data_IF_774107219808
#
_entry.id   IF_774107219808
#
_cell.length_a   1.000
_cell.length_b   1.000
_cell.length_c   1.000
_cell.angle_alpha   90.00
_cell.angle_beta   90.00
_cell.angle_gamma   90.00
#
_symmetry.space_group_name_H-M   'P 1'
#
loop_
_entity.id
_entity.type
_entity.pdbx_description
1 polymer ?
#
# COMPACT_ATOMS: atom_id res chain seq x y z
N UNK A 1 35.50 4.89 6.89
CA UNK A 1 35.55 5.57 8.48
C UNK A 1 35.38 7.43 7.75
N UNK A 2 34.70 7.67 7.38
CA UNK A 2 34.77 8.90 6.90
C UNK A 2 34.19 9.86 8.02
N UNK A 3 34.63 10.77 8.48
CA UNK A 3 34.18 11.40 9.78
C UNK A 3 33.12 12.54 9.14
N UNK A 4 31.99 12.32 8.96
CA UNK A 4 30.92 13.56 8.60
C UNK A 4 30.36 14.75 9.39
N UNK A 5 31.59 14.33 10.81
CA UNK A 5 30.93 15.62 11.60
C UNK A 5 31.50 16.94 12.18
N UNK A 6 33.05 16.73 11.35
CA UNK A 6 33.82 18.01 11.18
C UNK A 6 33.38 19.24 10.69
N UNK A 7 32.94 20.29 11.19
CA UNK A 7 32.77 21.51 10.68
C UNK A 7 33.62 21.92 9.77
N UNK A 8 32.98 21.97 8.41
CA UNK A 8 33.36 22.67 6.98
C UNK A 8 34.23 23.94 7.33
N UNK A 9 35.43 24.10 7.64
CA UNK A 9 36.34 25.51 8.01
C UNK A 9 37.38 25.39 6.44
N UNK A 10 37.64 26.51 5.76
CA UNK A 10 38.09 26.44 4.75
C UNK A 10 37.58 26.77 3.27
N UNK A 11 38.73 26.60 2.08
CA UNK A 11 37.46 26.77 0.90
C UNK A 11 37.26 25.43 0.47
N UNK A 12 36.33 25.88 -0.86
CA UNK A 12 35.37 25.19 -1.07
C UNK A 12 35.92 23.58 -2.28
N UNK A 13 37.32 23.86 -2.35
CA UNK A 13 38.17 22.91 -3.14
C UNK A 13 39.21 22.06 -1.97
N UNK A 14 38.74 22.28 -1.06
CA UNK A 14 39.07 21.02 0.21
C UNK A 14 38.39 20.50 0.60
N UNK A 15 37.04 20.12 0.00
CA UNK A 15 36.28 19.44 1.01
C UNK A 15 35.84 18.56 -0.42
N UNK A 16 34.97 17.02 0.90
CA UNK A 16 34.53 15.99 -0.38
C UNK A 16 33.10 16.26 -1.01
N UNK A 17 33.34 15.62 -2.52
CA UNK A 17 32.16 16.34 -3.41
C UNK A 17 31.54 15.54 -3.91
N UNK A 18 30.51 14.93 -3.60
CA UNK A 18 29.00 14.33 -3.48
C UNK A 18 28.29 14.08 -4.87
N UNK A 19 28.15 13.07 -5.37
CA UNK A 19 27.53 13.10 -6.54
C UNK A 19 27.03 11.75 -6.33
N UNK A 20 25.13 11.83 -6.77
CA UNK A 20 23.72 11.38 -6.34
C UNK A 20 23.99 10.94 -8.04
N UNK A 21 23.74 9.12 -8.53
CA UNK A 21 23.55 8.70 -9.72
C UNK A 21 22.40 7.83 -9.66
N UNK A 22 21.32 7.92 -10.79
CA UNK A 22 20.38 6.71 -10.79
C UNK A 22 20.77 5.58 -12.28
N UNK A 23 20.45 4.43 -11.71
CA UNK A 23 20.16 3.57 -12.94
C UNK A 23 19.26 3.70 -13.53
N UNK A 24 19.88 3.99 -14.91
CA UNK A 24 18.54 3.52 -16.06
C UNK A 24 18.48 1.98 -16.06
N UNK A 25 17.06 1.64 -15.49
CA UNK A 25 16.46 0.41 -15.79
C UNK A 25 16.83 -0.54 -16.85
N UNK A 26 16.21 0.55 -18.27
CA UNK A 26 16.77 -0.43 -19.66
C UNK A 26 18.14 -0.61 -20.13
N UNK A 27 19.59 0.84 -19.51
CA UNK A 27 20.16 0.29 -19.94
C UNK A 27 21.00 0.11 -19.51
N UNK A 28 21.08 -0.52 -17.89
CA UNK A 28 21.83 -0.86 -16.54
C UNK A 28 23.27 -0.15 -16.42
N UNK A 29 22.88 1.05 -16.85
CA UNK A 29 24.01 2.50 -16.73
C UNK A 29 23.33 3.57 -15.41
N UNK A 30 24.38 4.01 -15.01
CA UNK A 30 24.34 4.76 -14.18
C UNK A 30 24.70 6.30 -14.72
N UNK A 31 23.54 7.43 -14.41
CA UNK A 31 23.30 8.68 -14.69
C UNK A 31 23.49 9.53 -13.66
N UNK A 32 24.04 10.76 -14.00
CA UNK A 32 24.55 11.79 -13.29
C UNK A 32 23.55 12.47 -12.55
N UNK A 33 22.98 12.79 -12.04
CA UNK A 33 21.75 13.14 -11.08
C UNK A 33 22.00 14.77 -10.67
N UNK A 34 22.81 14.33 -9.46
CA UNK A 34 23.77 15.55 -9.02
C UNK A 34 24.98 15.70 -8.52
N UNK A 35 25.56 16.82 -8.85
CA UNK A 35 26.70 16.79 -8.11
C UNK A 35 27.22 17.82 -7.66
N UNK A 36 28.14 18.35 -6.50
CA UNK A 36 28.15 19.13 -5.46
C UNK A 36 28.51 18.82 -4.33
N UNK A 37 28.81 19.51 -3.77
CA UNK A 37 29.57 19.74 -1.79
C UNK A 37 28.05 20.02 -0.99
N UNK A 38 27.00 19.45 -1.21
CA UNK A 38 25.81 19.67 -0.35
C UNK A 38 26.08 18.26 0.68
N UNK A 39 25.66 18.53 2.31
CA UNK A 39 25.42 17.48 3.26
C UNK A 39 24.32 16.91 2.57
N UNK A 40 23.47 17.42 2.15
CA UNK A 40 22.08 16.33 1.72
C UNK A 40 21.51 16.69 0.29
N UNK A 41 20.54 16.26 -0.44
CA UNK A 41 20.37 16.61 -1.69
C UNK A 41 18.40 15.30 -1.74
N UNK A 42 18.02 16.18 -2.42
CA UNK A 42 17.13 15.74 -2.40
C UNK A 42 16.79 15.42 -3.73
N UNK A 43 16.12 14.33 -3.89
CA UNK A 43 15.58 14.07 -5.62
C UNK A 43 14.44 14.31 -5.72
N UNK A 44 13.92 15.16 -6.38
CA UNK A 44 12.36 15.30 -6.63
C UNK A 44 12.27 14.84 -7.88
N UNK A 45 10.74 14.83 -8.29
CA UNK A 45 10.16 14.60 -9.92
C UNK A 45 9.98 12.56 -10.03
N UNK A 46 10.27 12.13 -8.72
CA UNK A 46 9.96 11.00 -9.12
C UNK A 46 8.98 10.13 -9.64
N UNK A 47 8.34 9.61 -10.54
CA UNK A 47 7.33 9.23 -10.98
C UNK A 47 6.84 7.92 -9.88
N UNK A 48 5.10 7.85 -9.86
CA UNK A 48 4.31 7.16 -8.54
C UNK A 48 5.09 5.81 -8.83
N UNK A 49 4.53 4.66 -7.93
CA UNK A 49 4.48 3.40 -8.21
C UNK A 49 5.83 3.20 -9.35
N UNK A 50 7.03 3.55 -9.28
CA UNK A 50 8.46 3.55 -9.61
C UNK A 50 9.79 2.85 -8.55
N UNK A 51 10.44 2.26 -8.90
CA UNK A 51 11.42 1.63 -8.37
C UNK A 51 12.61 2.19 -8.99
N UNK A 52 13.25 3.08 -8.37
CA UNK A 52 14.46 3.83 -8.76
C UNK A 52 15.69 3.02 -7.94
N UNK A 53 17.01 2.65 -8.31
CA UNK A 53 18.11 2.47 -8.10
C UNK A 53 18.74 3.45 -8.26
N UNK A 54 19.53 4.12 -6.69
CA UNK A 54 20.23 5.43 -6.44
C UNK A 54 22.10 4.81 -6.07
N UNK A 55 23.02 5.35 -6.39
CA UNK A 55 24.30 4.84 -5.50
C UNK A 55 24.94 6.88 -5.65
N UNK A 56 25.71 6.62 -4.73
CA UNK A 56 26.66 7.65 -4.22
C UNK A 56 28.16 7.38 -4.49
N UNK A 57 28.69 8.56 -5.12
CA UNK A 57 29.90 8.85 -5.23
C UNK A 57 30.56 9.89 -4.54
N UNK A 58 31.63 9.83 -3.75
CA UNK A 58 32.42 10.71 -2.92
C UNK A 58 33.57 11.06 -3.78
N UNK A 59 34.00 11.75 -3.77
CA UNK A 59 35.65 12.39 -4.33
C UNK A 59 36.30 13.11 -3.17
N UNK A 60 37.40 12.41 -3.49
CA UNK A 60 38.35 13.27 -2.85
C UNK A 60 38.65 14.84 -3.54
N UNK A 61 39.14 15.70 -2.83
CA UNK A 61 39.72 16.93 -3.47
C UNK A 61 41.60 15.94 -4.29
N UNK A 62 41.67 15.36 -4.37
CA UNK A 62 42.89 14.61 -4.36
C UNK A 62 42.40 14.01 -5.60
N UNK A 63 41.05 13.79 -6.28
CA UNK A 63 40.83 13.19 -7.38
C UNK A 63 40.51 11.69 -7.05
N UNK A 64 40.29 11.06 -6.18
CA UNK A 64 39.86 9.85 -5.76
C UNK A 64 38.72 9.80 -5.22
N UNK A 65 37.89 8.47 -6.03
CA UNK A 65 37.13 8.33 -6.16
C UNK A 65 36.11 6.68 -5.15
N UNK A 66 34.76 7.12 -4.46
CA UNK A 66 34.55 6.16 -4.19
C UNK A 66 33.41 6.21 -3.86
N UNK A 67 32.69 4.77 -4.78
CA UNK A 67 31.20 4.79 -5.02
C UNK A 67 30.63 3.84 -4.00
N UNK A 68 29.27 4.19 -3.52
CA UNK A 68 28.19 3.72 -2.28
C UNK A 68 28.20 2.12 -3.09
N UNK A 69 27.71 1.19 -1.86
CA UNK A 69 26.42 0.01 -2.61
C UNK A 69 25.20 1.01 -3.26
N UNK A 70 24.70 0.19 -4.22
CA UNK A 70 23.15 0.70 -4.79
C UNK A 70 22.01 0.54 -4.07
N UNK A 71 21.44 1.41 -3.72
CA UNK A 71 20.26 1.56 -2.55
C UNK A 71 18.65 1.61 -3.47
N UNK A 72 17.84 0.81 -3.32
CA UNK A 72 16.78 0.69 -3.97
C UNK A 72 15.44 1.45 -3.28
N UNK A 73 14.82 2.47 -3.74
CA UNK A 73 14.22 3.59 -3.25
C UNK A 73 12.88 2.99 -4.39
N UNK A 74 11.68 2.51 -3.52
CA UNK A 74 10.44 2.46 -4.24
C UNK A 74 9.48 3.96 -3.75
N UNK A 75 8.63 4.20 -4.39
CA UNK A 75 7.87 5.55 -4.74
C UNK A 75 6.88 5.01 -4.36
N UNK A 76 5.96 5.01 -3.10
CA UNK A 76 4.56 4.59 -3.03
C UNK A 76 3.63 5.68 -3.53
N UNK A 77 2.51 5.61 -4.12
CA UNK A 77 1.44 6.15 -4.44
C UNK A 77 1.29 7.79 -3.73
N UNK A 78 1.40 8.52 -4.16
CA UNK A 78 0.75 10.10 -3.57
C UNK A 78 -0.74 9.88 -3.20
N UNK A 79 -1.24 10.39 -1.57
CA UNK A 79 -2.30 10.10 -1.25
C UNK A 79 -3.35 10.93 -1.65
N UNK A 80 -4.13 10.83 -2.18
CA UNK A 80 -5.27 11.18 -3.39
C UNK A 80 -5.28 12.86 -3.11
N UNK A 81 -4.53 13.77 -3.75
CA UNK A 81 -5.12 14.78 -3.28
C UNK A 81 -6.10 15.26 -4.25
N UNK A 82 -7.09 16.51 -4.08
CA UNK A 82 -7.70 17.43 -4.37
C UNK A 82 -7.39 17.74 -5.67
N UNK A 83 -6.18 17.73 -6.01
CA UNK A 83 -5.29 18.71 -6.94
C UNK A 83 -5.87 17.05 -8.26
N UNK A 84 -5.07 16.04 -7.60
CA UNK A 84 -5.13 14.39 -8.90
C UNK A 84 -7.15 15.04 -9.33
N UNK A 85 -8.03 14.99 -8.63
CA UNK A 85 -9.78 15.01 -8.99
C UNK A 85 -9.60 16.42 -10.20
N UNK A 86 -9.24 17.15 -9.49
CA UNK A 86 -9.12 18.36 -10.25
C UNK A 86 -8.61 18.64 -11.92
N UNK A 87 -7.42 17.72 -11.72
CA UNK A 87 -6.88 17.37 -12.96
C UNK A 87 -7.83 16.74 -13.87
N UNK A 88 -8.10 15.55 -13.20
CA UNK A 88 -8.53 14.34 -14.31
C UNK A 88 -9.98 14.98 -14.45
N UNK A 89 -10.82 15.73 -14.17
CA UNK A 89 -12.01 16.51 -14.33
C UNK A 89 -11.67 17.66 -15.20
N UNK A 90 -10.28 18.06 -14.89
CA UNK A 90 -10.12 19.15 -16.02
C UNK A 90 -9.71 18.72 -17.21
N UNK A 91 -9.01 17.18 -17.71
CA UNK A 91 -9.31 17.15 -18.66
C UNK A 91 -10.02 16.42 -19.25
N UNK A 92 -11.29 16.06 -18.55
CA UNK A 92 -12.41 15.05 -18.90
C UNK A 92 -11.90 13.62 -19.22
N UNK A 93 -11.06 13.37 -18.32
CA UNK A 93 -10.52 12.04 -18.73
C UNK A 93 -11.13 11.01 -17.80
N UNK A 94 -12.57 10.34 -18.26
CA UNK A 94 -13.19 9.64 -17.22
C UNK A 94 -12.61 8.19 -16.71
N UNK A 95 -11.32 7.45 -17.06
CA UNK A 95 -10.96 6.86 -16.29
C UNK A 95 -10.02 7.33 -15.09
N UNK A 96 -9.20 8.05 -15.22
CA UNK A 96 -8.87 8.62 -13.92
C UNK A 96 -9.86 9.28 -12.78
N UNK A 97 -10.78 9.72 -13.19
CA UNK A 97 -11.87 9.86 -12.28
C UNK A 97 -13.02 8.80 -11.81
N UNK A 98 -12.80 7.62 -12.58
CA UNK A 98 -13.10 6.13 -12.13
C UNK A 98 -11.58 5.72 -11.62
N UNK A 99 -10.50 5.68 -11.34
CA UNK A 99 -9.77 4.64 -11.04
C UNK A 99 -9.77 5.77 -9.13
N UNK A 100 -9.66 7.21 -9.18
CA UNK A 100 -9.89 8.08 -8.35
C UNK A 100 -11.08 7.79 -7.63
N UNK A 101 -12.63 7.46 -7.87
CA UNK A 101 -13.29 7.18 -7.33
C UNK A 101 -13.08 5.89 -6.51
N UNK A 102 -12.36 4.62 -7.25
CA UNK A 102 -12.41 3.53 -6.48
C UNK A 102 -11.04 3.42 -5.50
N UNK A 103 -10.12 4.04 -5.68
CA UNK A 103 -9.36 4.40 -3.76
C UNK A 103 -10.20 4.94 -3.23
N UNK A 104 -11.21 5.81 -3.57
CA UNK A 104 -11.81 6.92 -2.47
C UNK A 104 -13.03 5.65 -1.90
N UNK A 105 -13.43 4.83 -2.24
CA UNK A 105 -14.30 3.89 -1.95
C UNK A 105 -14.01 3.48 -1.28
N UNK A 106 -12.92 2.47 -1.36
CA UNK A 106 -11.70 1.80 -0.37
C UNK A 106 -11.88 2.48 1.14
N UNK A 107 -11.18 3.82 1.59
CA UNK A 107 -10.71 4.61 2.17
C UNK A 107 -12.31 4.88 2.91
N UNK A 108 -13.36 5.04 2.31
CA UNK A 108 -14.81 5.29 2.79
C UNK A 108 -14.88 4.25 3.46
N UNK A 109 -14.71 3.07 3.33
CA UNK A 109 -14.82 1.78 4.00
C UNK A 109 -14.35 1.35 4.75
N UNK A 110 -12.89 1.63 4.91
CA UNK A 110 -12.02 1.15 6.13
C UNK A 110 -12.16 2.16 7.49
N UNK A 111 -13.20 3.61 7.03
CA UNK A 111 -13.61 4.64 8.07
C UNK A 111 -14.85 4.36 8.15
N UNK A 112 -15.69 3.54 7.90
CA UNK A 112 -16.67 3.54 8.02
C UNK A 112 -18.09 4.42 7.68
N UNK A 113 -17.29 4.97 6.48
CA UNK A 113 -18.43 6.41 6.41
C UNK A 113 -19.35 5.74 5.16
N UNK A 114 -20.55 5.30 6.25
CA UNK A 114 -21.56 4.60 5.36
C UNK A 114 -22.44 5.76 4.09
N UNK A 115 -22.50 6.90 4.62
CA UNK A 115 -22.98 7.83 3.70
C UNK A 115 -22.36 8.15 2.32
N UNK A 116 -21.06 7.86 2.35
CA UNK A 116 -20.19 8.34 1.47
C UNK A 116 -19.12 7.09 0.74
N UNK A 117 -19.72 5.55 1.50
CA UNK A 117 -19.83 4.77 0.23
C UNK A 117 -21.00 4.35 -0.64
N UNK A 118 -22.47 4.95 0.20
CA UNK A 118 -23.51 4.74 -0.61
C UNK A 118 -23.33 5.93 -1.66
N UNK A 119 -22.81 7.40 -1.79
CA UNK A 119 -22.73 8.22 -2.58
C UNK A 119 -21.50 7.97 -3.82
N UNK A 120 -20.53 7.12 -3.62
CA UNK A 120 -19.56 6.95 -4.08
C UNK A 120 -20.48 5.39 -5.42
N UNK A 121 -20.64 4.94 -4.73
CA UNK A 121 -21.66 3.81 -5.78
C UNK A 121 -22.85 4.27 -6.54
N UNK A 122 -23.38 5.10 -5.85
CA UNK A 122 -23.92 5.45 -6.85
C UNK A 122 -23.87 6.63 -7.94
N UNK A 123 -22.46 7.04 -7.97
CA UNK A 123 -21.43 7.51 -9.16
C UNK A 123 -20.82 6.78 -9.58
N UNK A 124 -21.05 5.24 -9.49
CA UNK A 124 -20.47 3.97 -10.27
C UNK A 124 -19.20 4.19 -9.86
N UNK A 125 -18.55 4.26 -9.00
CA UNK A 125 -17.35 3.27 -8.35
C UNK A 125 -17.56 2.28 -8.26
N UNK A 126 -16.52 0.92 -8.34
CA UNK A 126 -17.20 -0.73 -8.66
C UNK A 126 -16.50 -1.12 -7.28
N UNK A 127 -17.19 -1.79 -7.29
CA UNK A 127 -16.93 -3.49 -5.45
C UNK A 127 -15.64 -4.31 -6.35
N UNK A 128 -15.38 -4.32 -7.84
CA UNK A 128 -14.58 -5.24 -8.29
C UNK A 128 -13.28 -4.50 -8.35
N UNK A 129 -13.28 -3.75 -8.28
CA UNK A 129 -11.89 -2.31 -7.84
C UNK A 129 -10.81 -3.23 -6.69
N UNK A 130 -9.45 -3.04 -7.01
CA UNK A 130 -8.56 -3.66 -6.56
C UNK A 130 -7.35 -2.58 -6.47
N UNK A 131 -7.13 -2.49 -5.29
CA UNK A 131 -5.78 -1.94 -4.78
C UNK A 131 -4.39 -2.64 -5.42
N UNK A 132 -3.01 -1.99 -5.12
CA UNK A 132 -2.22 -3.04 -5.59
C UNK A 132 -1.64 -4.34 -4.61
N UNK A 133 -2.52 -4.40 -3.56
CA UNK A 133 -2.25 -6.02 -3.12
C UNK A 133 -3.77 -6.82 -3.68
N UNK A 134 -4.08 -6.29 -4.72
CA UNK A 134 -5.05 -6.66 -4.79
C UNK A 134 -6.79 -6.97 -4.32
N UNK A 135 -6.55 -6.09 -2.82
CA UNK A 135 -7.84 -5.76 -1.74
C UNK A 135 -8.99 -5.00 -2.76
N UNK A 136 -9.63 -5.55 -2.46
CA UNK A 136 -11.43 -5.30 -2.36
C UNK A 136 -11.52 -4.21 -1.84
N UNK A 137 -13.06 -3.41 -1.58
CA UNK A 137 -13.36 -2.50 -0.56
C UNK A 137 -13.87 -3.55 0.28
N UNK A 138 -14.13 -4.39 0.52
CA UNK A 138 -14.79 -5.69 1.25
C UNK A 138 -13.58 -5.84 2.14
N UNK A 139 -12.28 -6.12 1.80
CA UNK A 139 -11.27 -6.10 2.35
C UNK A 139 -11.19 -5.12 3.30
N UNK A 140 -10.81 -3.43 3.07
CA UNK A 140 -11.29 -2.54 3.49
C UNK A 140 -11.94 -2.28 4.55
N UNK A 141 -13.17 -2.53 4.26
CA UNK A 141 -14.40 -2.58 5.17
C UNK A 141 -13.91 -3.60 6.63
N UNK A 142 -13.94 -5.06 5.76
CA UNK A 142 -13.13 -5.73 7.45
C UNK A 142 -11.92 -5.23 7.95
N UNK A 143 -11.08 -4.89 7.51
CA UNK A 143 -9.53 -4.48 8.57
C UNK A 143 -10.31 -3.43 9.45
N UNK A 144 -11.35 -2.25 8.41
CA UNK A 144 -11.66 -1.00 9.26
C UNK A 144 -13.16 -1.65 10.50
N UNK A 145 -13.48 -2.75 10.26
CA UNK A 145 -14.63 -3.49 11.34
C UNK A 145 -15.90 -2.56 11.45
N UNK A 146 -16.29 -1.94 10.16
CA UNK A 146 -17.44 -0.92 10.61
C UNK A 146 -18.51 -2.05 10.06
N UNK A 147 -19.60 -2.61 10.84
CA UNK A 147 -20.69 -3.80 10.57
C UNK A 147 -21.39 -3.19 9.66
N UNK A 148 -22.36 -1.72 10.33
CA UNK A 148 -22.86 -1.23 9.01
C UNK A 148 -23.14 -0.79 8.00
N UNK A 149 -21.83 -0.70 7.42
CA UNK A 149 -20.70 -0.91 6.20
C UNK A 149 -21.06 -1.90 5.75
N UNK A 150 -20.72 -2.48 6.15
CA UNK A 150 -20.37 -4.68 5.70
C UNK A 150 -21.59 -4.54 5.39
N UNK A 151 -22.96 -4.63 6.16
CA UNK A 151 -24.05 -5.00 5.87
C UNK A 151 -24.87 -5.12 4.41
N UNK A 152 -24.34 -3.17 4.55
CA UNK A 152 -25.08 -2.53 3.24
C UNK A 152 -24.33 -3.17 1.89
N UNK A 153 -22.72 -3.01 2.07
CA UNK A 153 -22.09 -3.36 1.04
C UNK A 153 -22.15 -4.79 0.54
N UNK A 154 -23.00 -5.81 1.29
CA UNK A 154 -23.75 -7.29 1.16
C UNK A 154 -25.18 -6.83 0.36
N UNK A 155 -25.78 -5.84 0.97
CA UNK A 155 -27.00 -5.82 0.34
C UNK A 155 -27.13 -5.36 -1.04
N UNK A 156 -26.01 -4.30 -1.28
CA UNK A 156 -25.66 -4.05 -2.62
C UNK A 156 -24.88 -4.66 -3.52
N UNK A 157 -25.03 -5.95 -3.19
CA UNK A 157 -24.32 -6.85 -4.12
C UNK A 157 -22.68 -7.22 -4.21
N UNK A 158 -22.10 -6.82 -3.10
CA UNK A 158 -20.46 -6.59 -2.98
C UNK A 158 -20.29 -8.34 -2.97
N UNK A 159 -19.13 -8.84 -3.75
CA UNK A 159 -18.85 -10.12 -3.22
C UNK A 159 -17.62 -10.22 -1.87
N UNK A 160 -18.25 -11.01 -1.16
CA UNK A 160 -17.63 -11.16 0.12
C UNK A 160 -16.77 -12.13 0.00
N UNK A 161 -15.73 -13.24 -0.61
CA UNK A 161 -14.98 -14.16 -1.04
C UNK A 161 -14.12 -13.76 -2.04
N UNK A 162 -13.84 -12.44 -2.32
CA UNK A 162 -12.82 -12.13 -3.18
C UNK A 162 -11.36 -12.40 -2.13
N UNK A 163 -10.51 -12.84 -2.90
CA UNK A 163 -8.99 -13.40 -2.66
C UNK A 163 -8.01 -12.25 -2.89
N UNK A 164 -7.43 -11.66 -2.41
CA UNK A 164 -6.21 -10.64 -2.51
C UNK A 164 -5.37 -11.00 -3.66
N UNK A 165 -4.15 -10.71 -3.81
CA UNK A 165 -3.32 -11.01 -4.89
C UNK A 165 -2.00 -11.40 -4.32
N UNK A 166 -1.66 -10.67 -2.42
CA UNK A 166 -0.48 -10.79 -2.18
C UNK A 166 -0.42 -12.48 -1.40
N UNK A 167 -2.01 -12.88 -0.57
CA UNK A 167 -1.97 -14.06 0.51
C UNK A 167 -2.64 -15.16 0.02
N UNK A 168 -3.93 -14.73 -1.06
CA UNK A 168 -5.01 -15.28 -1.75
C UNK A 168 -6.13 -15.42 -0.23
N UNK A 169 -5.53 -14.18 0.73
CA UNK A 169 -6.64 -14.06 1.74
C UNK A 169 -7.83 -13.72 1.43
N UNK A 170 -8.93 -14.05 1.85
CA UNK A 170 -10.41 -13.68 1.64
C UNK A 170 -10.73 -12.44 2.78
N UNK A 171 -11.83 -11.92 2.81
CA UNK A 171 -11.78 -10.70 4.06
C UNK A 171 -12.18 -11.55 5.32
N UNK A 172 -12.52 -12.89 5.30
CA UNK A 172 -12.76 -13.74 6.12
C UNK A 172 -11.79 -14.23 7.02
N UNK A 173 -10.39 -14.69 6.15
CA UNK A 173 -9.16 -14.90 6.57
C UNK A 173 -8.46 -13.65 6.97
N UNK A 174 -8.55 -12.98 6.45
CA UNK A 174 -7.90 -11.32 6.66
C UNK A 174 -7.94 -10.90 8.14
N UNK A 175 -9.43 -11.07 8.61
CA UNK A 175 -10.38 -10.84 9.76
C UNK A 175 -9.50 -11.52 10.74
N UNK A 176 -9.54 -12.87 10.59
CA UNK A 176 -8.48 -13.89 11.56
C UNK A 176 -7.43 -13.46 11.66
N UNK A 177 -6.79 -13.53 10.80
CA UNK A 177 -5.33 -12.89 10.81
C UNK A 177 -4.97 -11.46 11.63
N UNK A 178 -5.58 -10.54 11.68
CA UNK A 178 -5.47 -9.36 11.79
C UNK A 178 -6.06 -8.66 12.98
N UNK A 179 -7.83 -9.19 13.25
CA UNK A 179 -8.39 -8.06 13.99
C UNK A 179 -8.99 -8.99 15.19
N UNK A 180 -9.83 -10.29 14.61
CA UNK A 180 -10.41 -11.10 15.32
C UNK A 180 -12.11 -10.33 16.09
N UNK A 181 -12.40 -9.75 15.37
CA UNK A 181 -13.31 -9.23 15.57
C UNK A 181 -15.11 -9.93 15.17
N UNK A 182 -15.33 -10.62 16.16
CA UNK A 182 -16.53 -11.61 16.15
C UNK A 182 -17.99 -11.16 15.04
N UNK A 183 -18.49 -9.78 15.18
CA UNK A 183 -19.42 -9.49 14.83
C UNK A 183 -18.86 -9.01 13.35
N UNK A 184 -18.15 -9.07 12.85
CA UNK A 184 -17.76 -9.18 11.49
C UNK A 184 -18.18 -9.89 10.70
N UNK A 185 -17.52 -11.27 11.48
CA UNK A 185 -17.23 -12.45 10.94
C UNK A 185 -18.06 -12.96 10.50
N UNK A 186 -18.96 -13.32 11.96
CA UNK A 186 -20.55 -13.55 11.96
C UNK A 186 -21.76 -12.77 11.25
N UNK A 187 -21.19 -11.90 10.29
CA UNK A 187 -21.98 -10.92 8.85
C UNK A 187 -21.29 -11.85 7.91
N UNK A 188 -19.83 -11.43 7.80
CA UNK A 188 -19.86 -12.37 6.70
C UNK A 188 -19.61 -13.71 6.56
N UNK A 189 -20.09 -14.71 7.76
CA UNK A 189 -20.67 -16.08 7.61
C UNK A 189 -22.05 -16.29 7.36
N UNK A 190 -22.66 -15.47 7.55
CA UNK A 190 -24.40 -15.47 7.49
C UNK A 190 -24.10 -14.80 5.98
N UNK A 191 -23.55 -14.05 5.60
CA UNK A 191 -23.43 -13.68 4.18
C UNK A 191 -22.98 -14.93 3.04
N UNK A 192 -22.59 -16.11 3.31
CA UNK A 192 -22.12 -16.68 2.93
C UNK A 192 -20.63 -17.24 2.77
N UNK A 193 -19.90 -16.55 3.38
CA UNK A 193 -18.71 -16.54 3.04
C UNK A 193 -17.90 -18.00 3.74
N UNK A 194 -16.75 -18.43 2.73
CA UNK A 194 -16.61 -19.70 3.05
C UNK A 194 -15.43 -20.22 3.99
N UNK A 195 -16.23 -20.34 5.23
CA UNK A 195 -15.28 -20.89 6.03
C UNK A 195 -13.87 -21.68 6.24
N UNK A 196 -13.92 -22.53 5.11
CA UNK A 196 -12.84 -23.75 4.61
C UNK A 196 -12.16 -23.05 3.58
N UNK A 197 -12.17 -22.16 3.29
CA UNK A 197 -11.05 -21.04 2.25
C UNK A 197 -9.93 -21.31 2.68
N UNK A 198 -9.09 -21.76 1.86
CA UNK A 198 -7.40 -22.24 2.22
C UNK A 198 -6.61 -20.94 1.46
N UNK A 199 -5.60 -20.57 2.12
CA UNK A 199 -4.71 -19.34 1.91
C UNK A 199 -3.38 -20.03 0.69
N UNK A 200 -2.36 -18.85 0.70
CA UNK A 200 -1.27 -19.75 0.17
C UNK A 200 -0.86 -20.93 0.60
N UNK A 201 -0.61 -20.50 2.00
CA UNK A 201 0.14 -21.25 3.04
C UNK A 201 -0.83 -22.87 3.03
N UNK A 202 -2.12 -22.70 2.03
CA UNK A 202 -3.10 -24.20 2.77
C UNK A 202 -3.54 -23.69 4.09
N UNK A 203 -3.62 -22.47 5.03
CA UNK A 203 -4.29 -22.42 6.15
C UNK A 203 -5.64 -22.05 6.15
N UNK A 204 -6.61 -22.68 6.81
CA UNK A 204 -7.92 -22.55 6.62
C UNK A 204 -7.77 -21.18 7.50
N UNK A 205 -9.44 -20.06 7.92
CA UNK A 205 -9.21 -18.98 8.63
C UNK A 205 -9.54 -19.51 10.24
N UNK A 206 -9.93 -20.48 10.63
CA UNK A 206 -9.38 -21.47 11.82
C UNK A 206 -8.33 -21.54 12.03
N UNK A 207 -7.35 -22.06 11.39
CA UNK A 207 -6.00 -22.59 11.52
C UNK A 207 -5.56 -20.74 11.64
N UNK A 208 -5.55 -19.81 10.47
CA UNK A 208 -4.81 -18.57 10.70
C UNK A 208 -5.24 -17.96 12.34
N UNK A 209 -6.96 -18.08 12.74
CA UNK A 209 -6.71 -17.68 14.39
C UNK A 209 -5.70 -18.40 15.30
N UNK A 210 -6.02 -19.40 15.56
CA UNK A 210 -5.20 -20.41 16.28
C UNK A 210 -3.91 -20.20 16.56
N UNK A 211 -2.91 -19.55 15.16
CA UNK A 211 -1.59 -19.28 15.06
C UNK A 211 -1.91 -17.83 15.76
N UNK A 212 -2.60 -16.98 15.40
CA UNK A 212 -2.36 -15.43 15.97
C UNK A 212 -2.27 -15.06 17.25
N UNK A 213 -2.65 -15.68 17.93
CA UNK A 213 -2.80 -16.03 19.61
C UNK A 213 -3.56 -14.61 19.92
N UNK A 214 -4.83 -14.46 18.77
CA UNK A 214 -6.32 -13.42 19.54
C UNK A 214 -7.71 -14.06 19.83
N UNK A 215 -7.67 -14.28 21.16
CA UNK A 215 -9.04 -14.60 21.60
C UNK A 215 -10.02 -14.67 20.87
N UNK A 216 -10.07 -15.95 20.21
CA UNK A 216 -11.24 -16.15 19.05
C UNK A 216 -12.22 -16.33 20.07
N UNK A 217 -13.36 -15.95 19.89
CA UNK A 217 -15.13 -16.50 20.41
C UNK A 217 -15.40 -17.41 19.73
N UNK A 218 -14.20 -17.78 18.05
CA UNK A 218 -15.34 -18.81 16.74
C UNK A 218 -15.16 -19.88 17.07
N UNK A 219 -14.90 -20.48 18.51
CA UNK A 219 -14.46 -21.92 18.66
C UNK A 219 -16.09 -22.49 19.10
N UNK A 220 -17.12 -23.04 18.73
CA UNK A 220 -17.82 -23.82 19.39
C UNK A 220 -17.24 -25.40 19.31
N UNK A 221 -17.66 -25.61 20.04
CA UNK A 221 -16.70 -27.97 20.80
C UNK A 221 -16.37 -28.18 19.74
N UNK A 222 -17.65 -28.00 18.51
CA UNK A 222 -16.71 -28.95 17.28
C UNK A 222 -15.65 -28.60 16.52
N UNK A 223 -15.30 -27.24 16.84
CA UNK A 223 -13.86 -26.92 16.00
C UNK A 223 -14.80 -26.23 14.55
N UNK A 224 -16.29 -25.75 14.56
CA UNK A 224 -16.41 -24.77 13.59
C UNK A 224 -16.45 -23.73 13.51
N UNK A 225 -15.97 -22.59 12.82
CA UNK A 225 -16.15 -20.86 12.56
C UNK A 225 -18.20 -21.03 12.79
N UNK A 226 -18.71 -20.52 13.68
CA UNK A 226 -19.86 -20.05 14.28
C UNK A 226 -19.78 -18.30 14.14
#
# INVERSE_FOLDING_TARGET
SWNLEEQRKGPQEQWLKFSVEEEDPKLHKYGLIYTGYARQHVVEGLEPRTTYRFRLKVTDPKGESVYSSPICVTTTSEPMSGEQLHRAVSRNDLEDVIHILQGSLMIACFAGHLGIVQYLRSQGASWLSRDFGGCTAMHWATDGGHCDVIDWMIQDGCEVDSRDSGLEWTPLLRLCALSGKTDVATILINAGANVNVKDKDGKTPLMVCCTAKKKCCFIDTERTLV
#
